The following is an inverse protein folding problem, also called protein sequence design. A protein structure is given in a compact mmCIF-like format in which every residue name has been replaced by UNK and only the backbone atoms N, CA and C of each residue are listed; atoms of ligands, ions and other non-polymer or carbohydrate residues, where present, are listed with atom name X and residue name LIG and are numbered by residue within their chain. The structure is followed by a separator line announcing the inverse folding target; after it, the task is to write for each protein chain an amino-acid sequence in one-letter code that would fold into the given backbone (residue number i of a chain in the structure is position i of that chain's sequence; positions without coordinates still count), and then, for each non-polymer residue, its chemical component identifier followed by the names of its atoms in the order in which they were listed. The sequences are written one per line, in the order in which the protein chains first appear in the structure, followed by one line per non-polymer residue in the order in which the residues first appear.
data_IF_762498861868
#
_entry.id   IF_762498861868
#
_cell.length_a   1.000
_cell.length_b   1.000
_cell.length_c   1.000
_cell.angle_alpha   90.00
_cell.angle_beta   90.00
_cell.angle_gamma   90.00
#
_symmetry.space_group_name_H-M   'P 1'
#
loop_
_entity.id
_entity.type
_entity.pdbx_description
1 polymer ?
#
# COMPACT_ATOMS: atom_id res chain seq x y z
N UNK A 1 0.40 2.96 -7.04
CA UNK A 1 0.68 3.52 -5.82
C UNK A 1 1.14 5.21 -6.10
N UNK A 2 0.50 6.42 -5.62
CA UNK A 2 1.04 7.55 -5.39
C UNK A 2 -0.42 8.44 -4.23
N UNK A 3 0.29 10.02 -4.85
CA UNK A 3 -0.52 10.76 -4.37
C UNK A 3 -2.01 10.84 -5.03
N UNK A 4 -3.27 11.56 -4.80
CA UNK A 4 -3.95 12.40 -5.72
C UNK A 4 -4.26 13.38 -5.18
N UNK A 5 -4.56 14.48 -6.26
CA UNK A 5 -4.22 15.71 -6.16
C UNK A 5 -5.57 16.05 -6.47
N UNK A 6 -6.22 15.23 -7.10
CA UNK A 6 -7.86 15.45 -7.61
C UNK A 6 -8.90 14.49 -7.22
N UNK A 7 -9.20 14.11 -6.37
CA UNK A 7 -10.21 13.15 -5.88
C UNK A 7 -11.44 13.67 -5.87
N UNK A 8 -11.89 12.62 -6.12
CA UNK A 8 -13.71 12.83 -6.01
C UNK A 8 -14.06 12.99 -4.85
N UNK A 9 -15.78 13.68 -4.81
CA UNK A 9 -15.98 14.39 -3.92
C UNK A 9 -15.79 13.71 -2.71
N UNK A 10 -15.70 12.84 -2.22
CA UNK A 10 -15.50 12.11 -0.83
C UNK A 10 -14.22 11.70 -0.38
N UNK A 11 -13.46 12.06 -1.71
CA UNK A 11 -12.09 11.97 -0.83
C UNK A 11 -11.39 13.16 -0.79
N UNK A 12 -9.83 13.22 -0.12
CA UNK A 12 -9.35 14.09 -0.11
C UNK A 12 -7.98 13.98 -0.76
N UNK A 13 -7.20 15.45 -1.09
CA UNK A 13 -6.49 15.86 -1.61
C UNK A 13 -5.33 15.69 -0.99
N UNK A 14 -4.81 15.34 -1.36
CA UNK A 14 -2.82 14.53 -1.21
C UNK A 14 -3.28 13.36 -0.43
N UNK A 15 -4.58 12.51 -0.62
CA UNK A 15 -4.52 11.13 -0.08
C UNK A 15 -3.65 10.24 -1.06
N UNK A 16 -3.11 9.48 -0.32
CA UNK A 16 -2.13 8.08 -1.04
C UNK A 16 -3.45 7.15 -1.30
N UNK A 17 -3.01 6.34 -2.79
CA UNK A 17 -3.87 5.81 -3.31
C UNK A 17 -3.27 4.67 -4.00
N UNK A 18 -3.76 3.75 -4.04
CA UNK A 18 -3.89 2.31 -5.17
C UNK A 18 -4.18 2.81 -6.58
N UNK A 19 -3.74 2.65 -7.79
CA UNK A 19 -3.75 2.65 -8.96
C UNK A 19 -2.59 1.83 -9.90
N UNK A 20 -2.81 2.18 -11.18
CA UNK A 20 -1.81 1.33 -12.14
C UNK A 20 -2.71 0.85 -13.27
N UNK A 21 -2.09 0.02 -13.97
CA UNK A 21 -2.43 -0.68 -15.01
C UNK A 21 -3.39 -2.40 -14.79
N UNK A 22 -2.75 -2.77 -13.31
CA UNK A 22 -3.42 -3.83 -12.62
C UNK A 22 -4.20 -3.16 -11.53
N UNK A 23 -5.36 -2.26 -11.58
CA UNK A 23 -5.99 -1.52 -10.78
C UNK A 23 -6.96 -0.97 -11.11
N UNK A 24 -8.11 -1.71 -11.36
CA UNK A 24 -9.82 -1.34 -11.79
C UNK A 24 -10.19 -0.33 -10.62
N UNK A 25 -10.32 -1.17 -9.83
CA UNK A 25 -10.57 -0.44 -8.00
C UNK A 25 -9.69 0.33 -7.81
N UNK A 26 -9.89 1.26 -7.97
CA UNK A 26 -8.75 2.61 -7.07
C UNK A 26 -9.32 2.02 -5.23
N UNK A 27 -8.37 2.15 -4.29
CA UNK A 27 -8.28 2.04 -2.56
C UNK A 27 -7.65 3.39 -2.51
N UNK A 28 -8.38 4.02 -1.55
CA UNK A 28 -7.38 4.84 -0.56
C UNK A 28 -6.73 3.96 0.56
N UNK A 29 -5.36 4.49 0.49
CA UNK A 29 -4.49 3.80 1.78
C UNK A 29 -3.97 4.47 3.06
N UNK A 30 -4.47 5.88 2.43
CA UNK A 30 -4.27 6.80 4.20
C UNK A 30 -4.50 8.36 3.40
N UNK A 31 -4.86 9.42 4.40
CA UNK A 31 -5.51 10.30 3.79
C UNK A 31 -4.09 11.63 3.68
N UNK A 32 -2.79 11.04 4.05
CA UNK A 32 -1.76 11.88 3.64
C UNK A 32 -0.79 10.83 3.31
N UNK A 33 0.53 11.60 2.88
CA UNK A 33 1.61 11.34 3.05
C UNK A 33 2.24 10.57 4.35
N UNK A 34 2.15 11.62 5.22
CA UNK A 34 2.85 11.47 6.40
C UNK A 34 2.06 10.56 7.30
N UNK A 35 0.23 10.34 6.84
CA UNK A 35 -0.28 9.14 7.85
C UNK A 35 0.08 7.34 7.17
N UNK A 36 0.14 7.49 5.65
CA UNK A 36 0.97 6.54 5.06
C UNK A 36 2.53 6.31 5.73
N UNK A 37 3.12 7.10 5.70
CA UNK A 37 4.40 7.17 6.17
C UNK A 37 4.89 6.70 8.00
N UNK A 38 3.43 7.11 8.41
CA UNK A 38 3.56 6.43 9.81
C UNK A 38 2.56 5.59 10.01
N UNK A 39 2.29 5.19 8.90
CA UNK A 39 1.75 3.67 8.94
C UNK A 39 2.83 2.52 8.65
N UNK A 40 3.89 2.66 7.42
CA UNK A 40 4.95 1.82 7.29
C UNK A 40 5.83 2.01 8.13
N UNK A 41 6.05 2.73 9.08
CA UNK A 41 6.85 2.88 10.01
C UNK A 41 6.43 1.83 11.67
N UNK A 42 5.37 2.01 11.81
CA UNK A 42 4.56 0.84 12.02
C UNK A 42 4.30 -0.64 11.84
N UNK A 43 4.62 -0.47 10.71
CA UNK A 43 4.26 -2.07 10.22
C UNK A 43 6.70 -2.29 10.48
N UNK A 44 7.26 -1.61 10.34
CA UNK A 44 8.56 -1.66 10.56
C UNK A 44 9.18 -2.18 12.26
N UNK A 45 8.84 -1.10 13.00
CA UNK A 45 8.60 -1.05 14.37
C UNK A 45 8.06 -2.43 15.09
N UNK A 46 6.67 -3.18 14.50
CA UNK A 46 6.24 -4.06 14.96
C UNK A 46 6.86 -5.18 14.18
N UNK A 47 8.05 -5.27 13.68
CA UNK A 47 8.08 -6.16 12.45
C UNK A 47 7.14 -7.01 11.79
N UNK A 48 6.37 -6.27 11.21
CA UNK A 48 5.57 -7.03 10.45
C UNK A 48 5.64 -6.74 9.19
N UNK A 49 7.00 -7.63 8.63
CA UNK A 49 7.70 -7.89 7.47
C UNK A 49 8.32 -8.53 7.15
N UNK A 50 8.47 -8.85 6.04
CA UNK A 50 9.52 -10.07 5.49
C UNK A 50 10.73 -9.35 4.49
N UNK A 51 11.69 -9.73 4.36
CA UNK A 51 12.55 -9.01 3.50
C UNK A 51 13.07 -10.57 2.00
N UNK A 52 12.68 -10.16 1.23
CA UNK A 52 13.25 -11.37 0.04
C UNK A 52 14.19 -10.23 -0.80
N UNK A 53 15.29 -10.92 -1.13
CA UNK A 53 16.14 -11.03 -2.11
C UNK A 53 15.89 -10.39 -3.35
N UNK A 54 16.00 -9.58 -4.07
CA UNK A 54 15.28 -9.38 -5.32
C UNK A 54 16.03 -9.69 -6.70
N UNK A 55 15.93 -9.90 -7.57
CA UNK A 55 16.74 -10.18 -8.51
C UNK A 55 17.66 -9.45 -8.85
N UNK A 56 17.15 -7.58 -8.65
CA UNK A 56 18.68 -6.80 -8.57
C UNK A 56 19.27 -7.00 -7.52
N UNK A 57 20.12 -6.58 -7.40
CA UNK A 57 21.70 -7.26 -6.10
C UNK A 57 21.11 -5.96 -4.81
N UNK A 58 20.88 -5.05 -5.27
CA UNK A 58 20.91 -4.13 -3.96
C UNK A 58 19.50 -3.67 -3.95
N UNK A 59 18.56 -4.47 -4.42
CA UNK A 59 16.80 -4.01 -3.66
C UNK A 59 16.54 -5.27 -3.15
N UNK A 60 15.81 -4.77 -2.02
CA UNK A 60 15.33 -6.04 -0.99
C UNK A 60 13.26 -5.54 -1.28
N UNK A 61 12.41 -6.13 -1.52
CA UNK A 61 10.88 -6.63 -1.65
C UNK A 61 10.77 -6.68 -0.28
N UNK A 62 9.83 -5.70 0.26
CA UNK A 62 9.48 -5.61 1.43
C UNK A 62 7.94 -6.31 1.25
N UNK A 63 7.79 -7.15 2.27
CA UNK A 63 6.26 -7.86 2.09
C UNK A 63 5.76 -8.09 3.60
N UNK A 64 4.74 -7.84 3.37
CA UNK A 64 3.95 -8.59 4.58
C UNK A 64 3.79 -9.81 5.60
N UNK A 65 4.25 -9.50 6.93
CA UNK A 65 3.94 -10.88 7.76
C UNK A 65 2.80 -11.67 7.91
N UNK A 66 2.10 -10.56 8.28
CA UNK A 66 0.81 -10.94 8.81
C UNK A 66 -0.81 -9.31 8.51
N UNK A 67 -1.03 -10.21 7.54
CA UNK A 67 -1.75 -11.61 6.93
C UNK A 67 -0.13 -11.48 6.04
N UNK A 68 0.07 -12.70 5.94
CA UNK A 68 0.76 -13.44 5.07
C UNK A 68 0.58 -13.03 3.36
N UNK A 69 1.08 -12.04 2.71
CA UNK A 69 1.14 -11.69 1.67
C UNK A 69 2.25 -11.01 0.89
N UNK A 70 2.85 -12.06 -0.31
CA UNK A 70 4.07 -11.55 -0.97
C UNK A 70 3.73 -10.18 -2.06
N UNK A 71 2.50 -9.61 -2.79
CA UNK A 71 1.95 -8.44 -3.02
C UNK A 71 2.09 -7.35 -1.96
N UNK A 72 3.01 -6.49 -2.30
CA UNK A 72 2.16 -5.02 -1.18
C UNK A 72 0.85 -4.89 -1.38
N UNK A 73 0.50 -4.86 -2.61
CA UNK A 73 -1.18 -4.25 -2.81
C UNK A 73 -2.23 -4.56 -1.94
N UNK A 74 -1.59 -6.05 -2.45
CA UNK A 74 -2.97 -7.28 -2.01
C UNK A 74 -2.77 -7.12 0.15
N UNK A 75 -1.80 -7.26 0.31
CA UNK A 75 -1.72 -7.15 1.52
C UNK A 75 -1.74 -6.01 2.08
N UNK A 76 -2.00 -4.79 1.82
CA UNK A 76 -1.80 -3.35 2.09
C UNK A 76 -3.69 -3.23 2.23
N UNK A 77 -4.34 -4.15 0.98
CA UNK A 77 -5.58 -3.72 0.91
C UNK A 77 -6.37 -4.47 2.14
N UNK A 78 -5.69 -5.81 1.81
CA UNK A 78 -6.05 -6.48 3.56
C UNK A 78 -6.18 -6.15 4.44
N UNK A 79 -4.80 -5.09 5.18
CA UNK A 79 -5.11 -4.12 6.06
C UNK A 79 -6.13 -3.27 6.36
N UNK A 80 -6.04 -2.70 5.27
CA UNK A 80 -7.16 -1.84 5.08
C UNK A 80 -8.53 -1.76 5.08
N UNK A 81 -8.98 -3.38 4.75
CA UNK A 81 -10.16 -3.93 4.62
C UNK A 81 -10.99 -3.25 3.13
N UNK A 82 -10.19 -2.53 2.27
CA UNK A 82 -10.57 -2.36 1.06
C UNK A 82 -10.55 -3.52 0.00
N UNK A 83 -11.43 -3.44 -0.65
CA UNK A 83 -12.15 -4.26 -1.82
C UNK A 83 -10.68 -4.59 -2.59
N UNK A 84 -11.28 -6.05 -3.21
CA UNK A 84 -10.28 -6.40 -4.53
C UNK A 84 -9.30 -5.48 -5.24
N UNK A 85 -8.49 -5.43 -6.26
CA UNK A 85 -8.05 -4.99 -7.63
C UNK A 85 -8.93 -4.98 -8.44
N UNK A 86 -10.14 -5.81 -8.79
CA UNK A 86 -10.73 -6.08 -9.67
C UNK A 86 -12.33 -5.84 -9.56
N UNK A 87 -13.21 -5.80 -10.76
CA UNK A 87 -14.66 -5.98 -10.77
C UNK A 87 -15.07 -7.00 -10.19
#
# INVERSE_FOLDING_TARGET
MGLDFDPWRSGRVGQVILFGRDEDVKAVLAESLGKFLEWIAGLLESGNFRLEAAEEPVLRRFRLKAPLSNDFHEGARSLLGAPGPFL
#
